data_IF_607516592429
#
_entry.id   IF_607516592429
#
_cell.length_a   1.000
_cell.length_b   1.000
_cell.length_c   1.000
_cell.angle_alpha   90.00
_cell.angle_beta   90.00
_cell.angle_gamma   90.00
#
_symmetry.space_group_name_H-M   'P 1'
#
loop_
_entity.id
_entity.type
_entity.pdbx_description
1 polymer ?
#
# COMPACT_ATOMS: atom_id res chain seq x y z
N UNK A 1 13.69 45.82 80.58
CA UNK A 1 13.74 46.81 79.28
C UNK A 1 13.88 46.28 78.11
N UNK A 2 12.83 46.93 77.54
CA UNK A 2 12.71 46.53 76.00
C UNK A 2 13.31 45.32 74.99
N UNK A 3 12.02 44.78 74.29
CA UNK A 3 11.92 44.25 73.52
C UNK A 3 12.82 44.66 72.30
N UNK A 4 13.81 43.61 71.23
CA UNK A 4 14.12 43.74 69.92
C UNK A 4 14.62 42.61 69.59
N UNK A 5 12.99 42.08 68.12
CA UNK A 5 12.86 41.08 67.67
C UNK A 5 13.86 40.69 66.70
N UNK A 6 14.43 39.54 66.85
CA UNK A 6 15.29 38.76 65.81
C UNK A 6 14.81 37.69 64.94
N UNK A 7 14.62 38.44 63.21
CA UNK A 7 14.09 37.24 62.32
C UNK A 7 15.12 35.99 62.16
N UNK A 8 14.62 34.75 62.45
CA UNK A 8 15.27 33.78 62.09
C UNK A 8 14.83 33.32 60.66
N UNK A 9 15.98 33.47 59.99
CA UNK A 9 15.86 32.89 58.03
C UNK A 9 16.13 31.69 58.16
N UNK A 10 14.83 30.70 57.58
CA UNK A 10 15.01 29.76 57.11
C UNK A 10 15.41 29.36 56.04
N UNK A 11 16.54 28.18 56.05
CA UNK A 11 17.48 28.01 54.77
C UNK A 11 16.77 26.51 54.54
N UNK A 12 16.11 26.81 53.25
CA UNK A 12 15.14 25.19 52.93
C UNK A 12 16.04 24.80 51.68
N UNK A 13 17.29 24.20 51.98
CA UNK A 13 18.00 22.66 51.05
C UNK A 13 17.10 22.37 49.97
N UNK A 14 16.85 23.09 48.73
CA UNK A 14 15.96 22.34 47.78
C UNK A 14 16.99 21.22 46.71
N UNK A 15 16.41 20.20 47.24
CA UNK A 15 17.34 18.92 46.05
C UNK A 15 16.57 19.07 45.25
N UNK A 16 16.91 19.55 44.30
CA UNK A 16 16.63 19.54 42.72
C UNK A 16 17.27 17.93 41.79
N UNK A 17 15.85 16.78 41.69
CA UNK A 17 15.81 15.89 41.39
C UNK A 17 15.91 15.91 40.12
N UNK A 18 16.72 16.60 39.19
CA UNK A 18 16.93 16.00 37.65
C UNK A 18 16.27 15.08 37.11
N UNK A 19 14.71 14.37 37.16
CA UNK A 19 13.68 13.97 35.87
C UNK A 19 14.51 14.55 34.74
N UNK A 20 15.40 13.29 34.35
CA UNK A 20 15.61 13.18 32.79
C UNK A 20 14.26 12.45 32.11
N UNK A 21 13.24 13.03 32.00
CA UNK A 21 12.29 12.20 31.07
C UNK A 21 12.73 12.20 29.95
N UNK A 22 13.51 10.93 29.84
CA UNK A 22 13.21 9.94 28.48
C UNK A 22 12.06 9.86 28.17
N UNK A 23 11.72 10.52 27.74
CA UNK A 23 10.05 10.25 26.24
C UNK A 23 10.01 9.25 25.90
N UNK A 24 9.80 8.17 26.53
CA UNK A 24 9.21 6.99 25.74
C UNK A 24 8.35 7.43 24.75
N UNK A 25 8.65 8.06 23.44
CA UNK A 25 7.87 7.78 22.42
C UNK A 25 7.74 6.41 22.25
N UNK A 26 6.27 6.22 22.42
CA UNK A 26 5.53 5.11 21.45
C UNK A 26 5.77 5.36 20.07
N UNK A 27 6.49 4.83 19.73
CA UNK A 27 6.11 4.30 17.82
C UNK A 27 4.98 3.63 17.77
N UNK A 28 3.95 4.10 17.99
CA UNK A 28 2.62 3.29 17.20
C UNK A 28 3.12 3.06 15.77
N UNK A 29 3.26 1.72 15.72
CA UNK A 29 3.21 1.01 14.33
C UNK A 29 2.31 1.59 13.44
N UNK A 30 2.57 1.85 12.24
CA UNK A 30 1.41 2.34 11.33
C UNK A 30 1.18 1.49 10.62
N UNK A 31 0.29 0.24 11.31
CA UNK A 31 -0.13 -0.67 10.42
C UNK A 31 -1.84 -0.36 9.73
N UNK A 32 -2.05 0.59 8.77
CA UNK A 32 -3.02 0.93 8.55
C UNK A 32 -4.26 -0.06 8.11
N UNK A 33 -5.41 -0.31 8.83
CA UNK A 33 -6.38 -1.33 9.14
C UNK A 33 -7.29 -0.58 7.39
N UNK A 34 -7.12 0.40 7.12
CA UNK A 34 -7.78 1.16 5.78
C UNK A 34 -7.29 1.91 4.95
N UNK A 35 -7.89 2.38 4.08
CA UNK A 35 -6.88 3.24 3.28
C UNK A 35 -6.93 4.55 3.55
N UNK A 36 -5.87 5.70 3.50
CA UNK A 36 -6.24 6.99 3.16
C UNK A 36 -6.18 7.35 2.28
N UNK A 37 -7.32 8.26 1.80
CA UNK A 37 -7.05 8.88 0.37
C UNK A 37 -8.71 8.77 -0.77
N UNK A 38 -8.31 7.94 -2.10
CA UNK A 38 -9.58 8.34 -2.48
C UNK A 38 -10.32 6.79 -2.87
N UNK A 39 -9.46 5.60 -2.05
CA UNK A 39 -10.03 4.50 -1.85
C UNK A 39 -11.08 4.39 -0.87
N UNK A 40 -10.59 5.52 0.13
CA UNK A 40 -11.46 5.40 1.47
C UNK A 40 -12.93 6.34 1.42
N UNK A 41 -13.42 7.13 -0.22
CA UNK A 41 -14.28 7.80 0.23
C UNK A 41 -15.77 6.80 -0.29
N UNK A 42 -16.76 7.42 0.00
CA UNK A 42 -18.16 6.90 -1.09
C UNK A 42 -18.19 5.56 -0.50
N UNK A 43 -18.11 4.71 0.59
CA UNK A 43 -18.56 3.54 1.28
C UNK A 43 -17.06 2.77 1.83
N UNK A 44 -15.62 3.09 0.77
CA UNK A 44 -14.55 2.89 1.41
C UNK A 44 -13.63 1.30 0.24
N UNK A 45 -12.69 0.86 1.07
CA UNK A 45 -12.52 -0.32 0.10
C UNK A 45 -12.10 -1.16 1.59
N UNK A 46 -13.25 -1.99 1.39
CA UNK A 46 -13.05 -3.17 2.52
C UNK A 46 -12.37 -4.95 1.66
N UNK A 47 -12.35 -4.87 0.83
CA UNK A 47 -12.18 -6.72 -0.20
C UNK A 47 -12.79 -7.25 -0.13
N UNK A 48 -12.32 -8.61 0.32
CA UNK A 48 -13.01 -9.82 1.08
C UNK A 48 -13.36 -9.91 2.10
N UNK A 49 -13.70 -8.42 2.96
CA UNK A 49 -14.04 -8.32 4.24
C UNK A 49 -15.81 -9.24 4.33
N UNK A 50 -15.70 -10.03 5.44
CA UNK A 50 -16.71 -11.01 5.61
C UNK A 50 -17.19 -12.36 4.62
N UNK A 51 -16.06 -12.70 4.02
CA UNK A 51 -15.56 -13.76 3.13
C UNK A 51 -14.96 -14.43 3.47
N UNK A 52 -15.06 -16.00 3.45
CA UNK A 52 -14.18 -16.78 3.63
C UNK A 52 -12.41 -16.79 3.55
N UNK A 53 -11.92 -17.06 4.58
CA UNK A 53 -10.47 -17.40 4.13
C UNK A 53 -9.62 -18.19 3.54
N UNK A 54 -8.83 -18.26 2.57
CA UNK A 54 -8.61 -18.95 1.47
C UNK A 54 -7.17 -19.53 1.78
N UNK A 55 -6.40 -20.15 1.04
CA UNK A 55 -4.69 -20.67 1.06
C UNK A 55 -4.60 -21.08 -0.37
N UNK A 56 -4.52 -21.03 -1.26
CA UNK A 56 -4.39 -21.74 -2.69
C UNK A 56 -3.06 -22.37 -2.50
N UNK A 57 -3.57 -23.71 -3.29
CA UNK A 57 -2.41 -24.71 -3.09
C UNK A 57 -1.64 -24.52 -4.50
N UNK A 58 -2.35 -24.45 -5.54
CA UNK A 58 -2.09 -24.35 -7.01
C UNK A 58 -2.33 -22.72 -7.76
N UNK A 59 -1.84 -22.29 -8.86
CA UNK A 59 -2.49 -21.18 -9.39
C UNK A 59 -4.12 -21.49 -10.35
N UNK A 60 -4.21 -22.68 -10.09
CA UNK A 60 -5.57 -22.71 -10.92
C UNK A 60 -6.56 -22.51 -9.75
N UNK A 61 -6.33 -23.21 -7.94
CA UNK A 61 -7.11 -22.78 -7.25
C UNK A 61 -6.92 -21.48 -6.96
N UNK A 62 -5.77 -20.55 -6.90
CA UNK A 62 -5.87 -19.17 -6.78
C UNK A 62 -6.75 -18.17 -7.75
N UNK A 63 -6.80 -18.61 -9.30
CA UNK A 63 -7.68 -18.23 -10.30
C UNK A 63 -9.11 -18.42 -9.91
N UNK A 64 -9.81 -19.70 -9.32
CA UNK A 64 -10.96 -19.84 -9.15
C UNK A 64 -11.21 -19.04 -7.74
N UNK A 65 -10.42 -19.10 -6.88
CA UNK A 65 -10.79 -17.97 -5.71
C UNK A 65 -10.78 -16.55 -6.14
N UNK A 66 -9.79 -16.11 -6.98
CA UNK A 66 -10.01 -14.79 -7.25
C UNK A 66 -10.95 -14.09 -8.51
N UNK A 67 -11.78 -14.78 -8.83
CA UNK A 67 -12.45 -14.88 -10.11
C UNK A 67 -14.02 -14.99 -9.41
N UNK A 68 -13.94 -15.63 -8.77
CA UNK A 68 -15.36 -15.78 -8.28
C UNK A 68 -16.14 -14.65 -7.61
N UNK A 69 -17.81 -14.74 -7.63
CA UNK A 69 -18.27 -13.89 -7.68
C UNK A 69 -18.48 -13.38 -5.89
N UNK A 70 -18.12 -14.26 -5.32
CA UNK A 70 -18.55 -13.99 -3.70
C UNK A 70 -16.81 -13.17 -2.91
N UNK A 71 -17.56 -12.33 -1.78
CA UNK A 71 -16.10 -11.66 -0.90
C UNK A 71 -14.95 -12.96 -0.49
N UNK A 72 -13.72 -12.70 -0.85
CA UNK A 72 -12.94 -13.73 -0.46
C UNK A 72 -11.82 -12.94 0.06
N UNK A 73 -11.29 -13.51 0.86
CA UNK A 73 -10.00 -13.13 1.58
C UNK A 73 -8.83 -14.50 0.82
N UNK A 74 -7.96 -14.26 0.28
CA UNK A 74 -6.60 -15.10 -0.45
C UNK A 74 -5.41 -14.88 0.31
N UNK A 75 -4.80 -15.46 1.54
CA UNK A 75 -3.58 -15.29 1.73
C UNK A 75 -2.83 -16.21 0.69
N UNK A 76 -1.71 -15.82 0.45
CA UNK A 76 -0.60 -15.79 -0.60
C UNK A 76 0.48 -16.33 0.25
N UNK A 77 0.89 -17.92 0.59
CA UNK A 77 1.69 -17.97 1.32
C UNK A 77 3.16 -18.90 0.77
N UNK A 78 3.22 -18.67 -0.61
CA UNK A 78 4.00 -19.07 -1.60
C UNK A 78 4.29 -18.35 -2.76
N UNK A 79 5.37 -18.40 -3.60
CA UNK A 79 5.55 -18.66 -4.69
C UNK A 79 4.79 -18.82 -5.96
N UNK A 80 3.66 -18.20 -6.40
CA UNK A 80 3.40 -18.31 -8.08
C UNK A 80 3.86 -17.78 -8.97
N UNK A 81 5.03 -19.38 -9.76
CA UNK A 81 5.26 -18.60 -10.75
C UNK A 81 4.82 -19.00 -12.34
N UNK A 82 4.86 -17.75 -13.32
CA UNK A 82 4.25 -18.04 -14.48
C UNK A 82 4.89 -18.42 -15.38
N UNK A 83 4.99 -17.74 -17.02
CA UNK A 83 3.59 -16.94 -17.03
C UNK A 83 2.63 -17.02 -17.14
N UNK A 84 1.51 -15.99 -16.31
CA UNK A 84 0.44 -16.24 -16.69
C UNK A 84 -0.42 -14.95 -15.77
N UNK A 85 -1.41 -15.04 -16.29
CA UNK A 85 -2.80 -13.84 -15.67
C UNK A 85 -3.57 -14.08 -14.69
N UNK A 86 -3.24 -13.65 -13.67
CA UNK A 86 -4.53 -13.69 -12.72
C UNK A 86 -5.68 -12.66 -12.53
N UNK A 87 -7.00 -13.22 -13.22
CA UNK A 87 -8.06 -12.19 -13.05
C UNK A 87 -8.70 -12.17 -12.01
N UNK A 88 -8.39 -10.70 -11.42
CA UNK A 88 -8.72 -10.56 -10.16
C UNK A 88 -10.67 -9.81 -10.08
N UNK A 89 -11.25 -10.61 -9.43
CA UNK A 89 -12.97 -10.03 -9.15
C UNK A 89 -12.96 -9.43 -8.34
N UNK A 90 -14.12 -8.69 -8.66
CA UNK A 90 -14.49 -7.63 -7.17
C UNK A 90 -14.96 -8.50 -6.17
N UNK A 91 -14.85 -7.66 -4.64
CA UNK A 91 -14.68 -7.95 -3.41
C UNK A 91 -13.79 -9.15 -3.04
N UNK A 92 -12.05 -9.06 -3.38
CA UNK A 92 -11.09 -9.58 -3.45
C UNK A 92 -10.46 -9.10 -1.93
N UNK A 93 -9.55 -9.59 -1.11
CA UNK A 93 -8.40 -9.10 -0.53
C UNK A 93 -7.65 -10.28 -1.05
N UNK A 94 -5.87 -9.91 -1.78
CA UNK A 94 -5.16 -10.28 -1.93
C UNK A 94 -3.69 -10.27 -0.59
N UNK A 95 -3.26 -11.22 0.25
CA UNK A 95 -2.26 -10.92 1.31
C UNK A 95 -1.48 -11.94 0.67
N UNK A 96 -0.46 -11.34 0.93
CA UNK A 96 1.36 -12.66 1.01
C UNK A 96 0.99 -12.53 2.44
N UNK A 97 1.77 -13.74 2.72
CA UNK A 97 1.65 -13.76 4.32
C UNK A 97 3.31 -14.14 4.35
N UNK A 98 3.92 -13.31 5.54
CA UNK A 98 4.76 -12.85 6.50
C UNK A 98 5.93 -12.23 4.74
N UNK A 99 7.16 -12.61 4.28
CA UNK A 99 7.68 -12.67 2.95
C UNK A 99 7.51 -13.83 2.11
N UNK A 100 6.45 -14.45 2.36
CA UNK A 100 6.42 -15.43 1.18
C UNK A 100 5.66 -15.25 0.20
N UNK A 101 4.63 -14.13 -0.13
CA UNK A 101 3.99 -14.08 -1.14
C UNK A 101 4.23 -13.30 -2.11
N UNK A 102 4.35 -14.27 -3.33
CA UNK A 102 5.42 -13.86 -4.23
C UNK A 102 4.48 -14.17 -5.39
N UNK A 103 4.11 -12.92 -6.68
CA UNK A 103 3.67 -12.90 -8.12
C UNK A 103 5.43 -13.13 -8.85
N UNK A 104 5.72 -14.44 -9.28
CA UNK A 104 6.75 -14.39 -10.21
C UNK A 104 6.54 -14.73 -11.53
N UNK A 105 6.51 -13.55 -12.91
CA UNK A 105 5.64 -13.66 -14.06
C UNK A 105 4.49 -13.96 -13.94
N UNK A 106 3.58 -13.25 -13.15
CA UNK A 106 2.14 -13.59 -13.14
C UNK A 106 2.00 -12.05 -12.89
N UNK A 107 0.98 -11.45 -14.36
CA UNK A 107 -0.06 -10.24 -14.24
C UNK A 107 -1.36 -10.26 -13.44
N UNK A 108 -1.75 -9.58 -12.84
CA UNK A 108 -2.94 -9.01 -12.03
C UNK A 108 -3.67 -8.33 -12.70
N UNK A 109 -4.88 -9.09 -13.57
CA UNK A 109 -5.87 -7.91 -14.30
C UNK A 109 -7.26 -7.95 -13.24
N UNK A 110 -6.99 -6.71 -13.33
CA UNK A 110 -8.67 -5.62 -13.16
C UNK A 110 -9.54 -5.60 -13.79
N UNK A 111 -9.91 -5.32 -14.29
CA UNK A 111 -11.05 -5.14 -15.52
C UNK A 111 -12.46 -4.82 -14.58
N UNK A 112 -12.94 -3.78 -14.69
CA UNK A 112 -14.24 -3.64 -14.96
C UNK A 112 -14.64 -4.36 -13.32
N UNK A 113 -13.91 -4.34 -12.30
CA UNK A 113 -14.08 -4.97 -10.90
C UNK A 113 -13.98 -3.44 -9.96
N UNK A 114 -14.68 -3.90 -8.37
CA UNK A 114 -14.52 -2.88 -7.55
C UNK A 114 -14.30 -3.84 -6.39
N UNK A 115 -13.95 -2.52 -4.78
CA UNK A 115 -13.75 -3.67 -3.72
C UNK A 115 -12.28 -4.09 -3.99
N UNK A 116 -11.53 -4.12 -3.53
CA UNK A 116 -10.00 -5.06 -3.93
C UNK A 116 -8.95 -4.01 -2.94
N UNK A 117 -8.65 -5.35 -2.24
CA UNK A 117 -7.25 -5.05 -1.39
C UNK A 117 -6.52 -5.91 -1.93
N UNK A 118 -5.07 -5.17 -2.25
CA UNK A 118 -3.90 -6.42 -2.53
C UNK A 118 -2.70 -6.23 -1.72
N UNK A 119 -2.16 -6.57 -0.74
CA UNK A 119 -1.19 -6.08 0.30
C UNK A 119 0.00 -6.98 -0.08
N UNK A 120 1.06 -6.79 0.91
CA UNK A 120 2.38 -7.34 1.44
C UNK A 120 2.82 -8.66 0.48
N UNK A 121 2.59 -8.26 -0.89
CA UNK A 121 2.92 -9.31 -2.02
C UNK A 121 4.31 -8.49 -2.78
N UNK A 122 5.08 -9.30 -3.58
CA UNK A 122 6.25 -9.48 -4.32
C UNK A 122 5.56 -9.47 -5.82
N UNK A 123 6.13 -8.44 -6.44
CA UNK A 123 5.33 -8.79 -7.74
C UNK A 123 6.95 -8.52 -9.18
N UNK A 124 7.39 -9.42 -9.79
CA UNK A 124 8.04 -9.32 -10.93
C UNK A 124 7.24 -9.86 -12.33
N UNK A 125 7.79 -9.58 -13.43
CA UNK A 125 8.10 -9.81 -14.78
C UNK A 125 9.47 -10.38 -15.06
N UNK A 126 10.09 -10.54 -14.83
CA UNK A 126 11.71 -10.51 -14.90
C UNK A 126 11.88 -12.16 -14.97
N UNK A 127 12.18 -12.15 -16.35
CA UNK A 127 12.64 -13.74 -16.96
C UNK A 127 11.16 -14.23 -17.96
N UNK A 128 10.22 -13.60 -17.47
CA UNK A 128 9.14 -14.04 -19.06
C UNK A 128 9.71 -14.40 -20.42
N UNK A 129 9.49 -15.42 -21.20
CA UNK A 129 9.92 -14.82 -22.43
C UNK A 129 10.05 -14.06 -23.26
N UNK A 130 10.84 -13.69 -24.33
CA UNK A 130 10.44 -13.02 -25.56
C UNK A 130 9.58 -13.53 -26.19
N UNK A 131 8.64 -11.96 -27.21
CA UNK A 131 7.62 -12.32 -28.34
C UNK A 131 8.76 -12.62 -29.45
N UNK A 132 8.40 -13.72 -30.18
CA UNK A 132 8.89 -14.10 -31.39
C UNK A 132 8.44 -13.09 -32.63
N UNK A 133 7.76 -11.77 -32.33
CA UNK A 133 7.32 -10.67 -33.05
C UNK A 133 8.28 -10.06 -33.54
N UNK A 134 9.51 -9.96 -32.63
CA UNK A 134 11.08 -9.24 -32.96
C UNK A 134 10.51 -7.66 -32.37
N UNK A 135 9.43 -7.45 -31.67
CA UNK A 135 9.23 -6.29 -30.52
C UNK A 135 10.33 -6.45 -29.41
N UNK A 136 10.96 -7.46 -29.02
CA UNK A 136 11.37 -8.05 -27.88
C UNK A 136 10.87 -7.56 -26.65
N UNK A 137 9.33 -7.89 -26.20
CA UNK A 137 8.67 -7.46 -25.80
C UNK A 137 8.45 -8.99 -24.66
N UNK A 138 7.70 -8.96 -23.30
CA UNK A 138 7.57 -9.86 -22.43
C UNK A 138 5.68 -10.71 -23.52
N UNK A 139 6.62 -12.18 -23.44
CA UNK A 139 5.46 -13.25 -24.09
C UNK A 139 3.98 -13.52 -23.35
N UNK A 140 3.18 -14.39 -24.17
CA UNK A 140 1.99 -15.15 -23.17
C UNK A 140 1.57 -14.55 -22.52
N UNK A 141 1.22 -13.09 -22.68
CA UNK A 141 0.00 -12.31 -21.93
C UNK A 141 -0.67 -11.90 -23.08
N UNK A 142 -2.28 -12.49 -23.37
CA UNK A 142 -3.48 -11.71 -23.80
C UNK A 142 -3.89 -10.88 -23.11
N UNK A 143 -3.04 -10.02 -22.32
CA UNK A 143 -3.60 -8.96 -21.91
C UNK A 143 -2.29 -7.67 -21.41
N UNK A 144 -2.75 -6.89 -20.98
CA UNK A 144 -1.11 -5.91 -20.84
C UNK A 144 -0.76 -5.74 -20.03
N UNK A 145 0.45 -6.67 -19.93
CA UNK A 145 1.70 -7.52 -19.34
C UNK A 145 1.71 -6.63 -18.25
N UNK A 146 1.53 -5.99 -17.31
CA UNK A 146 1.59 -5.20 -16.35
C UNK A 146 1.85 -6.09 -14.90
N UNK A 147 2.36 -5.81 -14.03
CA UNK A 147 2.09 -6.67 -12.81
C UNK A 147 0.93 -6.28 -12.01
N UNK A 148 0.41 -5.42 -12.25
CA UNK A 148 -0.81 -5.12 -12.18
C UNK A 148 -1.57 -3.55 -12.75
N UNK A 149 -2.43 -4.63 -13.66
CA UNK A 149 -2.89 -3.55 -14.65
C UNK A 149 -4.62 -3.60 -14.21
N UNK A 150 -5.21 -2.35 -14.08
CA UNK A 150 -6.51 -1.77 -13.39
C UNK A 150 -7.06 -1.25 -14.55
N UNK A 151 -7.95 -1.73 -15.32
CA UNK A 151 -8.93 -1.03 -16.38
C UNK A 151 -10.61 -1.08 -16.36
N UNK A 152 -10.81 -0.49 -17.02
CA UNK A 152 -12.08 -0.62 -17.52
C UNK A 152 -13.20 -0.78 -18.86
N UNK A 153 -12.41 -1.37 -19.61
CA UNK A 153 -12.66 -1.89 -21.03
C UNK A 153 -13.03 -3.06 -20.86
N UNK A 154 -13.40 -3.89 -20.27
CA UNK A 154 -14.45 -5.11 -20.57
C UNK A 154 -15.26 -4.77 -21.64
N UNK A 155 -15.47 -5.37 -22.57
CA UNK A 155 -16.25 -5.38 -23.79
C UNK A 155 -18.16 -5.54 -23.12
N UNK A 156 -17.60 -6.89 -22.85
CA UNK A 156 -18.89 -8.07 -21.91
C UNK A 156 -19.61 -6.82 -20.94
N UNK A 157 -19.09 -6.03 -20.05
CA UNK A 157 -20.18 -5.08 -19.58
C UNK A 157 -20.76 -3.85 -20.35
N UNK A 158 -22.08 -3.54 -20.31
CA UNK A 158 -22.34 -2.11 -20.98
C UNK A 158 -21.50 -1.00 -20.75
N UNK A 159 -21.17 -0.13 -22.08
CA UNK A 159 -19.87 0.63 -21.54
C UNK A 159 -20.13 1.98 -20.49
N UNK A 160 -21.49 2.16 -20.14
CA UNK A 160 -22.18 3.16 -19.18
C UNK A 160 -21.70 2.38 -17.63
N UNK A 161 -21.52 1.47 -17.53
CA UNK A 161 -21.37 0.69 -16.29
C UNK A 161 -20.18 0.36 -16.57
N UNK A 162 -18.87 0.55 -16.94
CA UNK A 162 -17.72 0.27 -17.19
C UNK A 162 -17.02 1.06 -15.51
N UNK A 163 -16.19 0.49 -15.25
CA UNK A 163 -15.63 1.09 -13.98
C UNK A 163 -15.05 -0.07 -13.13
N UNK A 164 -13.88 0.50 -13.02
CA UNK A 164 -12.86 -0.35 -11.62
C UNK A 164 -12.93 0.76 -10.67
N UNK A 165 -13.03 0.40 -9.67
CA UNK A 165 -12.85 1.59 -8.44
C UNK A 165 -12.99 1.13 -6.72
N UNK A 166 -12.41 1.62 -5.93
CA UNK A 166 -12.35 1.53 -4.29
C UNK A 166 -11.37 0.19 -4.18
N UNK A 167 -10.21 0.58 -4.48
CA UNK A 167 -8.61 -0.39 -4.98
C UNK A 167 -7.86 0.33 -3.79
N UNK A 168 -7.14 -0.51 -3.27
CA UNK A 168 -6.28 -0.18 -2.13
C UNK A 168 -4.83 -1.22 -2.45
N UNK A 169 -4.02 -0.63 -2.83
CA UNK A 169 -2.74 -1.51 -3.07
C UNK A 169 -1.39 -1.10 -2.09
N UNK A 170 -1.33 -2.01 -1.32
CA UNK A 170 -0.54 -1.56 -0.08
C UNK A 170 0.64 -2.29 0.86
N UNK A 171 2.18 -1.97 0.76
CA UNK A 171 3.39 -2.51 0.82
C UNK A 171 3.51 -3.85 0.34
N UNK A 172 3.44 -3.95 -1.25
CA UNK A 172 4.06 -4.60 -2.28
C UNK A 172 5.21 -4.26 -2.47
N UNK A 173 5.78 -5.03 -3.11
CA UNK A 173 7.10 -4.86 -4.27
C UNK A 173 6.93 -5.04 -5.50
N UNK A 174 7.60 -4.21 -6.20
CA UNK A 174 7.52 -4.51 -7.82
C UNK A 174 8.34 -3.77 -8.11
N UNK A 175 9.33 -5.14 -8.91
CA UNK A 175 10.98 -4.85 -9.83
C UNK A 175 10.78 -5.48 -11.00
N UNK A 176 11.54 -5.28 -12.07
CA UNK A 176 11.62 -6.42 -13.00
C UNK A 176 13.19 -6.31 -13.50
N UNK A 177 13.93 -5.22 -13.97
CA UNK A 177 15.44 -4.90 -14.19
C UNK A 177 15.87 -3.83 -14.21
N UNK A 178 17.22 -3.78 -13.51
CA UNK A 178 18.08 -2.24 -13.97
C UNK A 178 17.90 -1.56 -14.71
N UNK A 179 17.00 -0.56 -15.33
CA UNK A 179 16.59 0.15 -16.38
C UNK A 179 18.26 0.99 -16.90
N UNK A 180 19.32 0.69 -16.53
CA UNK A 180 20.82 0.81 -17.00
C UNK A 180 21.04 -0.26 -17.47
N UNK A 181 20.62 -1.31 -17.08
CA UNK A 181 21.06 -2.83 -17.85
C UNK A 181 20.30 -3.13 -18.98
N UNK A 182 19.26 -2.51 -19.10
CA UNK A 182 18.35 -3.00 -20.34
C UNK A 182 18.58 -2.44 -21.62
N UNK A 183 18.68 -3.04 -22.40
CA UNK A 183 18.81 -2.28 -23.89
C UNK A 183 17.74 -1.57 -24.66
N UNK A 184 16.43 -2.52 -24.44
CA UNK A 184 15.18 -2.06 -24.56
C UNK A 184 14.29 -1.85 -23.98
N UNK A 185 13.59 -1.10 -23.67
CA UNK A 185 13.23 0.31 -22.50
C UNK A 185 11.81 -0.37 -22.11
N UNK A 186 11.11 -0.95 -23.65
CA UNK A 186 9.96 -1.66 -24.00
C UNK A 186 10.08 -3.23 -23.38
N UNK A 187 10.86 -3.71 -23.00
CA UNK A 187 10.87 -4.78 -22.44
C UNK A 187 9.88 -5.57 -21.80
N UNK A 188 9.92 -4.62 -20.65
CA UNK A 188 8.67 -5.02 -19.74
C UNK A 188 7.74 -3.74 -19.60
N UNK A 189 6.84 -3.73 -19.76
CA UNK A 189 5.60 -2.74 -19.72
C UNK A 189 5.38 -2.01 -18.31
N UNK A 190 4.58 -1.67 -17.38
CA UNK A 190 4.18 -0.86 -16.48
C UNK A 190 4.55 -2.05 -15.40
N UNK A 191 4.77 -1.23 -14.08
CA UNK A 191 4.34 -1.79 -12.63
C UNK A 191 3.18 -2.19 -12.63
N UNK A 192 2.47 -0.70 -12.10
CA UNK A 192 1.07 -0.76 -11.79
C UNK A 192 0.20 0.61 -12.66
N UNK A 193 -0.37 0.13 -13.54
CA UNK A 193 -1.31 0.89 -14.70
C UNK A 193 -2.68 1.14 -14.06
N UNK A 194 -3.40 2.27 -14.64
CA UNK A 194 -4.85 2.41 -13.90
C UNK A 194 -5.08 3.35 -15.41
N UNK A 195 -5.87 2.67 -16.13
CA UNK A 195 -6.53 2.71 -17.29
C UNK A 195 -8.21 2.60 -17.55
N UNK A 196 -8.86 3.78 -18.25
CA UNK A 196 -10.16 4.21 -18.35
C UNK A 196 -10.76 4.75 -17.23
N UNK A 197 -11.85 4.28 -17.07
CA UNK A 197 -12.79 4.75 -16.20
C UNK A 197 -12.38 4.08 -14.78
N UNK A 198 -10.89 3.83 -14.05
CA UNK A 198 -10.70 4.09 -12.76
C UNK A 198 -10.91 4.87 -11.93
N UNK A 199 -11.52 4.53 -10.95
CA UNK A 199 -11.83 5.53 -10.04
C UNK A 199 -11.16 5.11 -8.32
N UNK A 200 -11.38 6.13 -7.94
CA UNK A 200 -10.83 5.59 -6.10
C UNK A 200 -10.19 4.37 -5.67
N UNK A 201 -9.14 5.41 -6.13
CA UNK A 201 -7.68 3.93 -5.49
C UNK A 201 -6.75 4.90 -4.73
N UNK A 202 -5.95 3.59 -3.73
CA UNK A 202 -5.05 4.64 -2.77
C UNK A 202 -4.27 3.49 -2.92
N UNK A 203 -2.62 3.73 -3.47
CA UNK A 203 -1.18 2.94 -3.42
C UNK A 203 -0.53 3.90 -2.51
N UNK A 204 -0.36 2.57 -1.86
CA UNK A 204 0.27 3.10 -0.29
C UNK A 204 1.54 2.63 0.04
N UNK A 205 2.50 3.04 0.72
CA UNK A 205 3.80 1.70 1.29
C UNK A 205 4.61 0.72 0.43
N UNK A 206 4.22 1.28 -0.98
CA UNK A 206 5.07 -0.10 -2.02
C UNK A 206 6.06 0.87 -2.02
N UNK A 207 7.05 -0.37 -2.47
CA UNK A 207 8.31 -0.37 -3.12
C UNK A 207 8.40 -0.87 -4.68
N UNK A 208 9.02 -0.06 -5.82
CA UNK A 208 8.92 -0.04 -6.88
C UNK A 208 10.28 0.84 -7.56
N UNK A 209 11.10 -0.65 -7.77
CA UNK A 209 12.62 -0.05 -8.12
C UNK A 209 12.79 -0.96 -9.89
N UNK A 210 13.85 -0.54 -9.75
CA UNK A 210 14.60 -1.48 -11.04
C UNK A 210 13.61 -1.69 -12.29
N UNK A 211 13.26 -0.73 -12.43
CA UNK A 211 12.22 -0.73 -13.82
C UNK A 211 12.16 0.45 -14.67
N UNK A 212 12.16 -0.07 -16.06
CA UNK A 212 11.71 2.07 -16.89
C UNK A 212 10.42 2.64 -17.09
N UNK A 213 9.65 1.85 -16.70
CA UNK A 213 7.55 2.56 -17.00
C UNK A 213 7.14 1.86 -15.52
N UNK A 214 7.14 2.71 -14.37
CA UNK A 214 6.56 2.60 -13.42
C UNK A 214 4.69 2.33 -13.40
N UNK A 215 4.60 3.31 -13.57
CA UNK A 215 3.15 3.50 -13.38
C UNK A 215 2.36 4.95 -14.57
N UNK A 216 1.61 3.88 -15.15
CA UNK A 216 0.57 4.77 -16.23
C UNK A 216 -0.45 5.09 -15.58
N UNK A 217 -1.53 6.52 -15.63
CA UNK A 217 -2.71 6.63 -15.23
C UNK A 217 -3.29 7.89 -16.52
N UNK A 218 -4.41 6.51 -17.23
CA UNK A 218 -4.48 7.13 -18.62
C UNK A 218 -4.19 6.76 -19.63
N UNK A 219 -3.97 5.97 -20.61
CA UNK A 219 -3.41 5.36 -21.97
C UNK A 219 -3.36 6.31 -23.05
N UNK A 220 -4.13 7.12 -23.42
CA UNK A 220 -3.83 8.09 -24.29
C UNK A 220 -4.63 9.22 -23.88
N UNK A 221 -4.48 10.14 -25.27
CA UNK A 221 -5.25 11.54 -25.00
C UNK A 221 -6.95 11.15 -25.09
N UNK A 222 -7.73 10.24 -25.64
CA UNK A 222 -8.99 10.11 -25.67
C UNK A 222 -8.88 8.90 -24.69
N UNK A 223 -8.01 8.82 -23.42
CA UNK A 223 -8.73 8.46 -22.50
C UNK A 223 -8.95 9.47 -21.19
N UNK A 224 -10.24 10.02 -21.11
CA UNK A 224 -10.61 11.33 -20.26
C UNK A 224 -11.20 11.27 -19.09
N UNK A 225 -11.12 10.19 -18.68
CA UNK A 225 -12.05 10.20 -17.68
C UNK A 225 -11.07 10.76 -16.26
N UNK A 226 -11.61 11.19 -15.45
CA UNK A 226 -11.50 12.25 -14.42
C UNK A 226 -11.04 10.98 -13.11
N UNK A 227 -10.21 10.03 -13.30
CA UNK A 227 -9.85 9.17 -12.75
C UNK A 227 -8.99 9.96 -11.51
N UNK A 228 -9.96 9.02 -10.22
CA UNK A 228 -8.88 9.42 -8.93
C UNK A 228 -8.14 8.62 -7.77
N UNK A 229 -7.17 9.22 -8.39
CA UNK A 229 -6.18 8.07 -7.24
C UNK A 229 -4.98 9.06 -6.36
N UNK A 230 -4.76 8.52 -5.46
CA UNK A 230 -3.73 8.88 -4.28
C UNK A 230 -2.52 7.61 -4.00
N UNK A 231 -1.23 8.69 -4.10
CA UNK A 231 -0.23 7.77 -3.66
C UNK A 231 0.81 8.66 -2.83
N UNK A 232 1.05 7.83 -1.55
CA UNK A 232 1.23 8.36 -0.21
C UNK A 232 2.36 6.74 0.27
N UNK A 233 3.11 7.37 1.01
CA UNK A 233 4.49 6.85 1.53
C UNK A 233 4.64 5.81 0.73
N UNK A 234 5.18 5.78 -0.51
CA UNK A 234 5.45 4.84 -2.07
C UNK A 234 7.13 5.34 -1.86
N UNK A 235 7.93 4.17 -2.22
CA UNK A 235 9.35 4.78 -2.56
C UNK A 235 9.59 4.00 -3.86
N UNK A 236 9.73 4.78 -4.70
CA UNK A 236 10.71 5.04 -6.01
C UNK A 236 11.82 4.91 -6.16
N UNK A 237 12.63 3.75 -6.29
CA UNK A 237 14.30 3.82 -6.64
C UNK A 237 14.74 3.12 -7.57
N UNK A 238 15.78 3.74 -8.20
CA UNK A 238 16.27 3.06 -9.57
C UNK A 238 15.02 2.96 -10.99
N UNK A 239 14.21 3.77 -11.25
CA UNK A 239 13.53 3.69 -11.90
C UNK A 239 13.58 4.68 -13.18
N UNK A 240 13.59 4.40 -14.48
CA UNK A 240 13.45 5.36 -15.68
C UNK A 240 12.73 6.29 -16.25
N UNK A 241 11.32 6.27 -15.73
CA UNK A 241 10.16 6.99 -16.02
C UNK A 241 8.98 6.56 -15.45
N UNK A 242 8.01 7.62 -15.36
CA UNK A 242 6.04 7.58 -14.88
C UNK A 242 6.41 7.06 -13.84
N UNK A 243 6.81 8.25 -12.74
CA UNK A 243 6.29 7.89 -10.95
C UNK A 243 5.95 8.99 -10.64
N UNK A 244 3.82 8.95 -11.26
CA UNK A 244 3.74 8.35 -12.34
C UNK A 244 3.67 9.37 -13.81
N UNK A 245 3.35 8.61 -14.61
CA UNK A 245 2.77 9.40 -15.73
C UNK A 245 1.01 9.47 -15.76
N UNK A 246 0.62 10.95 -15.70
CA UNK A 246 -0.87 10.93 -15.74
C UNK A 246 -1.20 11.86 -17.03
N UNK A 247 -2.23 11.15 -17.05
CA UNK A 247 -3.59 11.72 -18.01
C UNK A 247 -4.91 12.02 -17.36
N UNK A 248 -5.78 13.27 -17.68
CA UNK A 248 -6.94 13.64 -16.82
C UNK A 248 -7.14 13.67 -15.31
N UNK A 249 -7.66 13.50 -14.73
CA UNK A 249 -8.02 12.97 -13.63
C UNK A 249 -7.57 13.85 -12.83
N UNK A 250 -7.64 13.44 -11.32
CA UNK A 250 -7.07 14.31 -10.12
C UNK A 250 -6.04 13.04 -9.29
N UNK A 251 -4.96 13.59 -8.79
CA UNK A 251 -3.56 12.66 -8.17
C UNK A 251 -3.17 13.66 -6.91
N UNK A 252 -3.57 12.83 -5.83
CA UNK A 252 -2.70 13.29 -4.47
C UNK A 252 -1.35 12.40 -4.11
N UNK A 253 -0.76 13.29 -4.43
CA UNK A 253 0.78 12.46 -3.63
C UNK A 253 1.19 13.21 -2.77
N UNK A 254 1.48 12.56 -1.26
CA UNK A 254 2.32 13.17 -0.35
C UNK A 254 3.26 11.84 0.55
N UNK A 255 4.16 12.42 1.13
CA UNK A 255 4.80 11.17 2.02
C UNK A 255 5.64 10.37 1.13
N UNK A 256 5.77 10.54 -0.08
CA UNK A 256 6.21 9.57 -0.89
C UNK A 256 7.79 9.92 -0.98
N UNK A 257 8.54 9.01 -1.67
CA UNK A 257 10.65 8.67 -1.50
C UNK A 257 10.97 8.70 -2.65
N UNK A 258 10.98 9.45 -3.86
CA UNK A 258 11.84 9.33 -5.17
C UNK A 258 13.35 9.09 -5.20
N UNK A 259 13.95 8.31 -5.11
CA UNK A 259 15.65 8.50 -5.16
C UNK A 259 16.58 7.49 -6.04
N UNK A 260 17.54 7.71 -6.29
CA UNK A 260 18.38 7.31 -7.33
C UNK A 260 17.66 6.71 -8.88
N UNK A 261 17.09 8.10 -8.98
CA UNK A 261 16.68 8.27 -10.99
C UNK A 261 17.34 8.85 -11.61
N UNK A 262 18.98 8.87 -11.53
CA UNK A 262 19.51 10.06 -12.21
C UNK A 262 19.28 10.47 -13.49
N UNK A 263 18.85 9.23 -14.44
CA UNK A 263 18.27 9.23 -16.03
C UNK A 263 17.15 9.52 -15.68
N UNK A 264 16.23 8.98 -15.16
CA UNK A 264 15.06 8.81 -14.72
C UNK A 264 14.14 10.12 -14.22
N UNK A 265 12.47 10.38 -14.75
CA UNK A 265 11.89 11.01 -14.58
C UNK A 265 10.12 10.62 -13.62
N UNK A 266 10.11 11.47 -12.70
CA UNK A 266 9.13 11.50 -11.72
C UNK A 266 7.68 11.62 -12.22
N UNK A 267 6.82 12.61 -11.66
CA UNK A 267 5.62 13.29 -12.21
C UNK A 267 5.58 13.52 -13.47
N UNK A 268 4.74 12.91 -14.26
CA UNK A 268 4.32 13.70 -15.39
C UNK A 268 2.87 14.21 -15.45
N UNK A 269 2.51 15.54 -15.21
CA UNK A 269 1.56 15.69 -15.51
C UNK A 269 1.42 16.49 -17.19
N UNK A 270 0.19 15.83 -17.77
CA UNK A 270 0.03 15.45 -19.16
C UNK A 270 -1.48 15.88 -19.31
N UNK A 271 -2.02 15.98 -20.86
CA UNK A 271 -3.00 16.38 -21.25
C UNK A 271 -4.23 16.50 -19.75
N UNK A 272 -4.51 17.88 -19.68
CA UNK A 272 -5.75 18.12 -18.87
C UNK A 272 -5.60 17.62 -17.07
N UNK A 273 -4.33 17.17 -16.59
CA UNK A 273 -4.62 16.44 -15.45
C UNK A 273 -4.32 17.49 -14.66
N UNK A 274 -4.38 17.13 -13.01
CA UNK A 274 -4.91 17.66 -12.00
C UNK A 274 -3.93 17.01 -10.80
N UNK A 275 -2.76 17.53 -10.51
CA UNK A 275 -2.13 16.76 -9.41
C UNK A 275 -1.86 17.72 -7.98
N UNK A 276 -2.13 17.27 -6.44
CA UNK A 276 -1.73 18.28 -5.83
C UNK A 276 -0.58 17.08 -4.65
N UNK A 277 0.81 17.77 -4.51
CA UNK A 277 1.68 17.19 -4.39
C UNK A 277 2.36 17.96 -2.65
N UNK A 278 2.20 17.26 -1.52
CA UNK A 278 2.70 17.24 -0.44
C UNK A 278 3.65 16.66 -0.07
N UNK A 279 4.61 17.41 0.63
CA UNK A 279 5.10 16.72 1.33
C UNK A 279 6.32 15.38 1.21
N UNK A 280 6.65 15.24 -0.30
CA UNK A 280 7.22 14.52 -0.88
C UNK A 280 8.63 14.43 -0.77
N UNK A 281 9.74 13.85 -1.34
CA UNK A 281 11.33 13.82 -0.94
C UNK A 281 11.52 13.26 -2.01
N UNK A 282 12.06 14.04 -2.75
CA UNK A 282 13.13 14.10 -4.40
C UNK A 282 14.84 14.07 -3.75
N UNK A 283 15.42 12.94 -4.24
CA UNK A 283 16.87 12.68 -3.93
C UNK A 283 17.56 12.10 -5.41
N UNK A 284 18.54 12.85 -5.91
CA UNK A 284 19.29 12.34 -6.80
C UNK A 284 18.24 11.77 -7.92
N UNK A 285 17.54 12.97 -8.52
CA UNK A 285 16.31 12.75 -9.65
C UNK A 285 16.88 13.48 -10.70
N UNK A 286 16.66 13.27 -11.94
CA UNK A 286 17.11 14.51 -13.24
C UNK A 286 15.98 15.37 -13.44
N UNK A 287 14.57 14.72 -13.24
CA UNK A 287 13.35 15.64 -13.94
C UNK A 287 12.58 15.25 -12.75
N UNK A 288 12.03 15.65 -11.50
CA UNK A 288 11.26 14.78 -10.57
C UNK A 288 9.59 15.69 -10.95
N UNK A 289 9.59 16.39 -11.12
CA UNK A 289 7.86 16.95 -11.66
C UNK A 289 8.28 17.58 -12.69
N UNK A 290 7.61 17.42 -13.79
CA UNK A 290 7.35 18.09 -15.32
C UNK A 290 6.03 17.79 -16.13
N UNK A 291 5.90 18.64 -17.07
CA UNK A 291 4.50 18.34 -17.73
C UNK A 291 4.73 18.99 -19.51
N UNK A 292 3.79 18.90 -19.89
CA UNK A 292 3.92 19.79 -21.08
C UNK A 292 2.73 21.00 -21.05
N UNK A 293 2.79 22.34 -21.49
CA UNK A 293 2.62 23.32 -20.85
C UNK A 293 1.27 23.33 -22.16
N UNK A 294 1.66 22.83 -23.67
CA UNK A 294 0.71 23.03 -24.39
C UNK A 294 -0.50 21.43 -24.23
N UNK A 295 -0.27 21.13 -22.99
CA UNK A 295 -1.49 20.11 -22.78
C UNK A 295 -1.90 20.40 -21.75
N UNK A 296 -1.79 21.32 -20.84
CA UNK A 296 -2.82 21.65 -20.02
C UNK A 296 -2.72 21.06 -18.56
N UNK A 297 -1.52 19.91 -18.85
CA UNK A 297 -1.46 19.86 -17.68
C UNK A 297 -1.37 20.46 -16.30
N UNK A 298 -1.71 20.37 -14.70
CA UNK A 298 -2.01 21.00 -13.48
C UNK A 298 -1.03 20.54 -12.02
N UNK A 299 -0.16 21.16 -11.78
CA UNK A 299 0.16 20.51 -10.48
C UNK A 299 -0.14 21.82 -9.26
N UNK A 300 -0.13 21.18 -7.47
CA UNK A 300 0.37 22.42 -6.82
C UNK A 300 1.24 21.65 -6.39
N UNK A 301 2.60 22.14 -5.89
CA UNK A 301 3.67 21.68 -4.63
C UNK A 301 3.80 22.68 -3.51
N UNK A 302 3.81 21.96 -2.33
CA UNK A 302 3.29 22.19 -1.25
C UNK A 302 4.66 21.57 0.03
N UNK A 303 5.57 21.91 0.36
CA UNK A 303 6.13 21.61 1.36
C UNK A 303 7.43 20.31 0.83
N UNK A 304 7.12 20.16 -0.58
CA UNK A 304 8.38 19.36 -1.12
C UNK A 304 9.77 19.26 -0.83
N UNK A 305 10.85 18.48 -0.51
CA UNK A 305 11.78 18.22 -0.56
C UNK A 305 12.75 18.06 -1.71
N UNK A 306 13.61 18.60 -2.54
CA UNK A 306 14.33 18.24 -3.94
C UNK A 306 15.47 18.35 -3.27
N UNK A 307 16.45 17.40 -3.41
CA UNK A 307 18.00 17.49 -2.94
C UNK A 307 18.40 16.44 -4.47
N UNK A 308 20.00 17.29 -4.96
CA UNK A 308 20.49 16.87 -6.00
C UNK A 308 19.34 16.34 -7.32
N UNK A 309 18.31 17.15 -7.20
CA UNK A 309 17.52 17.34 -8.43
C UNK A 309 17.86 18.32 -9.48
N UNK A 310 17.87 17.62 -10.34
CA UNK A 310 17.71 18.51 -11.84
C UNK A 310 16.63 18.62 -12.85
N UNK A 311 16.69 20.20 -13.61
CA UNK A 311 15.30 20.03 -14.54
C UNK A 311 14.07 20.67 -13.44
N UNK A 312 14.77 21.30 -12.64
CA UNK A 312 13.09 22.04 -11.73
C UNK A 312 12.51 23.09 -12.17
N UNK A 313 11.21 22.68 -11.82
CA UNK A 313 10.17 23.67 -12.51
C UNK A 313 10.04 25.13 -12.41
N UNK A 314 9.81 25.91 -12.62
CA UNK A 314 9.64 27.64 -12.76
C UNK A 314 9.00 27.79 -11.51
N UNK A 315 8.05 26.86 -11.16
CA UNK A 315 6.87 27.25 -10.09
C UNK A 315 7.91 27.76 -8.83
N UNK A 316 6.96 28.53 -8.16
CA UNK A 316 8.19 28.88 -6.66
C UNK A 316 7.44 27.83 -5.76
N UNK A 317 8.44 26.99 -5.54
CA UNK A 317 9.02 26.14 -4.23
C UNK A 317 8.98 26.31 -3.30
N UNK A 318 8.19 26.58 -2.41
CA UNK A 318 8.41 26.61 -0.53
C UNK A 318 9.67 25.44 -0.84
N UNK A 319 10.34 26.06 0.19
CA UNK A 319 11.68 25.21 1.03
C UNK A 319 12.58 24.37 -0.24
N UNK A 320 13.03 24.60 -1.43
CA UNK A 320 13.72 23.96 -2.03
C UNK A 320 14.80 24.24 -1.89
N UNK A 321 15.95 22.78 -1.62
CA UNK A 321 16.94 22.81 -1.18
C UNK A 321 17.86 22.15 -2.50
N UNK A 322 17.91 22.97 -2.77
CA UNK A 322 18.39 22.45 -4.43
C UNK A 322 20.29 22.38 -4.33
N UNK A 323 21.47 22.05 -5.01
CA UNK A 323 22.42 22.29 -5.30
C UNK A 323 22.42 20.92 -6.72
N UNK A 324 22.65 22.11 -8.17
CA UNK A 324 23.06 21.37 -8.96
C UNK A 324 21.65 21.45 -9.91
N UNK A 325 20.70 22.37 -10.04
CA UNK A 325 19.94 22.51 -10.49
C UNK A 325 19.11 23.51 -11.95
N UNK A 326 19.47 22.37 -12.68
CA UNK A 326 18.93 23.37 -14.31
C UNK A 326 17.42 23.62 -14.10
N UNK A 327 17.19 24.50 -14.95
CA UNK A 327 15.43 25.10 -15.18
C UNK A 327 14.96 23.81 -16.45
N UNK A 328 13.47 23.34 -15.54
CA UNK A 328 12.65 23.04 -17.02
C UNK A 328 13.24 23.85 -18.59
N UNK A 329 12.81 23.22 -19.68
CA UNK A 329 12.26 23.74 -20.88
C UNK A 329 11.06 24.30 -20.75
N UNK A 330 10.84 25.34 -21.48
CA UNK A 330 9.38 26.24 -21.06
C UNK A 330 8.69 24.89 -22.14
N UNK A 331 8.20 24.39 -22.95
CA UNK A 331 8.12 23.32 -23.33
C UNK A 331 7.52 22.04 -21.98
N UNK A 332 8.40 21.92 -21.61
CA UNK A 332 7.70 20.82 -20.20
C UNK A 332 7.56 21.50 -19.00
N UNK A 333 7.21 22.80 -18.67
CA UNK A 333 6.82 22.97 -17.78
C UNK A 333 5.21 23.01 -17.63
N UNK A 334 4.45 23.09 -16.46
CA UNK A 334 3.23 23.09 -16.17
C UNK A 334 2.75 24.08 -15.60
N UNK A 335 0.85 23.99 -15.44
CA UNK A 335 0.58 24.95 -14.91
C UNK A 335 0.12 24.88 -13.29
N UNK A 336 0.21 25.95 -12.15
CA UNK A 336 -0.34 25.88 -11.12
C UNK A 336 -1.67 25.30 -11.32
N UNK A 337 -1.96 24.26 -10.05
CA UNK A 337 -3.28 23.53 -9.73
C UNK A 337 -3.86 24.42 -8.59
N UNK A 338 -5.47 24.54 -8.51
CA UNK A 338 -5.78 25.03 -7.42
C UNK A 338 -6.56 23.96 -6.39
N UNK A 339 -6.55 22.44 -7.28
CA UNK A 339 -7.31 21.48 -6.51
C UNK A 339 -7.01 21.22 -5.03
N UNK A 340 -7.67 20.68 -4.13
CA UNK A 340 -7.11 19.94 -3.16
C UNK A 340 -7.82 18.87 -3.06
N UNK A 341 -7.56 18.22 -2.17
CA UNK A 341 -8.03 16.85 -2.35
C UNK A 341 -9.28 16.81 -1.11
N UNK A 342 -10.38 15.90 -1.17
CA UNK A 342 -11.38 16.12 -1.02
C UNK A 342 -11.53 15.21 0.43
N UNK A 343 -10.16 14.63 1.40
CA UNK A 343 -10.02 14.29 2.75
C UNK A 343 -9.20 15.24 3.56
N UNK A 344 -8.84 14.16 4.34
CA UNK A 344 -7.75 14.10 5.66
C UNK A 344 -7.23 13.23 5.83
N UNK A 345 -5.44 13.09 5.15
CA UNK A 345 -4.57 12.12 6.03
C UNK A 345 -3.99 12.69 7.23
N UNK A 346 -4.53 13.50 7.57
CA UNK A 346 -3.29 14.18 9.06
C UNK A 346 -2.53 13.20 9.99
N UNK A 347 -3.50 12.07 10.44
CA UNK A 347 -3.03 11.03 11.21
C UNK A 347 -1.73 10.13 11.28
N UNK A 348 -1.89 10.26 9.31
CA UNK A 348 -0.81 9.53 9.31
C UNK A 348 0.50 10.57 8.17
N UNK A 349 0.10 11.51 7.94
CA UNK A 349 1.53 12.61 7.44
C UNK A 349 2.49 12.35 8.48
N UNK A 350 3.55 13.24 7.80
CA UNK A 350 4.68 13.40 8.76
C UNK A 350 5.57 13.90 7.83
N UNK A 351 6.38 15.08 8.90
CA UNK A 351 7.14 16.08 8.31
C UNK A 351 8.08 15.53 7.03
N UNK A 352 8.13 16.47 5.80
CA UNK A 352 8.89 16.10 4.92
C UNK A 352 10.27 15.45 4.72
N UNK A 353 11.26 16.15 6.07
CA UNK A 353 12.28 16.00 6.44
C UNK A 353 12.60 14.41 6.86
N UNK A 354 11.75 13.65 7.63
CA UNK A 354 11.58 12.40 7.59
C UNK A 354 11.29 11.55 6.79
N UNK A 355 10.91 11.74 5.56
CA UNK A 355 10.39 10.60 4.49
C UNK A 355 11.79 10.05 4.34
N UNK A 356 12.54 10.23 4.06
CA UNK A 356 14.04 9.33 3.48
C UNK A 356 13.89 8.27 5.10
N UNK A 357 13.87 8.77 6.09
CA UNK A 357 13.82 7.68 6.78
C UNK A 357 12.40 6.70 7.52
N UNK A 358 11.46 7.04 7.09
CA UNK A 358 10.20 6.44 7.68
C UNK A 358 10.05 5.81 6.68
N UNK A 359 9.56 6.39 5.27
CA UNK A 359 9.75 5.69 3.74
C UNK A 359 10.20 4.05 4.14
N UNK A 360 11.73 4.27 4.27
CA UNK A 360 12.80 3.29 4.51
C UNK A 360 12.67 1.92 5.40
N UNK A 361 11.96 2.62 6.47
CA UNK A 361 12.08 1.61 7.78
C UNK A 361 10.84 0.79 7.22
N UNK A 362 9.14 1.23 6.35
CA UNK A 362 8.46 0.10 6.15
C UNK A 362 7.59 0.16 5.16
N UNK A 363 8.18 0.88 3.85
CA UNK A 363 7.92 0.47 2.72
C UNK A 363 8.15 -0.94 2.42
N UNK A 364 7.46 -1.76 1.55
CA UNK A 364 7.36 -2.48 0.82
C UNK A 364 6.77 -3.71 1.62
N UNK A 365 7.09 -5.25 1.32
CA UNK A 365 6.50 -6.63 2.02
C UNK A 365 7.44 -6.43 3.44
N UNK A 366 6.97 -7.33 4.11
CA UNK A 366 7.38 -7.81 5.71
C UNK A 366 7.38 -6.64 6.58
N UNK A 367 6.84 -5.50 6.16
CA UNK A 367 6.56 -5.10 7.29
C UNK A 367 5.61 -4.52 7.80
N UNK A 368 4.50 -5.45 7.80
CA UNK A 368 2.88 -5.39 8.10
C UNK A 368 3.57 -7.11 9.30
N UNK A 369 2.60 -6.70 10.28
CA UNK A 369 2.63 -7.65 11.31
C UNK A 369 1.67 -8.83 10.34
N UNK A 370 1.75 -10.35 10.62
CA UNK A 370 1.01 -10.92 10.23
C UNK A 370 -0.44 -10.77 10.01
N UNK A 371 -1.36 -10.43 8.81
CA UNK A 371 -2.32 -10.07 8.61
C UNK A 371 -2.90 -9.46 10.13
N UNK A 372 -3.08 -8.32 10.61
CA UNK A 372 -4.11 -7.41 10.72
C UNK A 372 -5.92 -7.88 10.18
N UNK A 373 -5.86 -8.94 10.61
CA UNK A 373 -7.02 -9.24 9.61
C UNK A 373 -7.78 -8.18 10.04
N UNK A 374 -8.64 -7.21 9.28
CA UNK A 374 -9.42 -6.15 9.64
C UNK A 374 -11.19 -6.25 10.16
N UNK A 375 -10.27 -6.87 11.38
CA UNK A 375 -11.73 -7.28 12.65
C UNK A 375 -11.60 -6.64 13.56
N UNK A 376 -11.10 -5.37 13.29
CA UNK A 376 -11.35 -4.20 14.74
C UNK A 376 -10.79 -4.12 15.83
N UNK A 377 -10.31 -5.19 16.41
CA UNK A 377 -9.17 -4.93 18.07
C UNK A 377 -7.84 -5.09 17.67
N UNK A 378 -7.57 -3.81 18.03
CA UNK A 378 -5.79 -4.32 18.53
C UNK A 378 -5.06 -4.86 19.62
N UNK A 379 -4.45 -5.80 19.41
CA UNK A 379 -3.88 -6.30 20.50
C UNK A 379 -2.42 -6.14 20.79
N UNK A 380 -1.70 -5.73 21.55
CA UNK A 380 -0.20 -5.30 21.96
C UNK A 380 0.82 -6.62 21.54
N UNK A 381 1.88 -6.59 21.20
CA UNK A 381 3.00 -7.81 21.12
C UNK A 381 2.47 -8.39 22.50
N UNK A 382 2.75 -10.16 21.42
CA UNK A 382 3.11 -11.02 22.49
C UNK A 382 3.55 -12.20 21.15
N UNK A 383 4.36 -12.95 20.60
CA UNK A 383 4.99 -14.22 20.29
C UNK A 383 4.07 -14.76 19.11
N UNK A 384 4.67 -15.01 18.63
CA UNK A 384 4.04 -15.63 17.27
C UNK A 384 3.64 -17.21 17.27
N UNK A 385 3.83 -18.22 18.40
CA UNK A 385 3.75 -19.54 18.39
C UNK A 385 2.39 -20.09 18.35
N UNK A 386 1.21 -19.52 18.07
CA UNK A 386 -0.27 -20.53 18.33
C UNK A 386 -0.65 -19.30 17.49
N UNK A 387 -1.60 -20.22 16.37
CA UNK A 387 -2.95 -19.54 15.31
C UNK A 387 -3.66 -21.00 15.77
N UNK A 388 -4.88 -19.53 15.84
CA UNK A 388 -5.98 -20.37 16.07
C UNK A 388 -7.25 -20.24 14.61
N UNK A 389 -8.12 -21.17 14.09
CA UNK A 389 -8.91 -20.67 13.11
C UNK A 389 -9.72 -21.94 12.62
N UNK A 390 -11.16 -21.94 12.04
CA UNK A 390 -12.02 -20.04 12.17
C UNK A 390 -12.21 -19.79 13.11
N UNK A 391 -12.13 -17.91 13.89
CA UNK A 391 -12.33 -17.30 14.95
C UNK A 391 -12.96 -16.18 13.94
N UNK A 392 -14.14 -15.86 13.56
CA UNK A 392 -15.10 -16.68 14.53
C UNK A 392 -15.68 -17.80 13.87
N UNK A 393 -15.96 -18.61 14.59
CA UNK A 393 -16.72 -20.43 14.47
C UNK A 393 -17.59 -20.82 14.46
N UNK A 394 -18.29 -21.94 13.22
CA UNK A 394 -19.46 -22.01 13.41
C UNK A 394 -19.67 -23.43 14.50
N UNK A 395 -18.28 -24.23 14.67
CA UNK A 395 -18.42 -25.25 15.69
C UNK A 395 -16.62 -25.55 15.63
N UNK A 396 -16.40 -25.74 15.01
CA UNK A 396 -14.69 -26.59 14.42
C UNK A 396 -14.26 -25.10 15.00
N UNK A 397 -12.98 -25.40 15.66
CA UNK A 397 -11.99 -24.50 15.82
C UNK A 397 -10.42 -25.21 15.38
N UNK A 398 -9.46 -25.13 14.49
CA UNK A 398 -7.80 -25.80 14.57
C UNK A 398 -6.85 -24.94 14.88
N UNK A 399 -5.74 -25.68 15.73
CA UNK A 399 -4.98 -24.75 16.13
C UNK A 399 -3.94 -25.41 15.53
N UNK A 400 -2.66 -24.11 15.39
CA UNK A 400 -1.12 -24.77 14.36
C UNK A 400 -0.70 -25.88 14.93
N UNK A 401 -0.65 -26.72 15.97
CA UNK A 401 -0.17 -27.59 16.52
C UNK A 401 -0.82 -28.44 18.05
N UNK A 402 -0.82 -29.43 18.12
CA UNK A 402 -1.16 -30.27 19.50
C UNK A 402 -0.91 -29.12 20.37
N UNK A 403 -1.63 -28.43 21.09
CA UNK A 403 -1.69 -27.75 22.80
C UNK A 403 -2.49 -28.16 23.66
N UNK A 404 -2.05 -27.78 24.93
CA UNK A 404 -2.86 -28.02 25.91
C UNK A 404 -4.54 -26.89 25.70
N UNK A 405 -4.79 -27.21 26.17
CA UNK A 405 -6.02 -26.14 25.76
C UNK A 405 -7.10 -26.06 27.35
N UNK A 406 -7.61 -25.09 27.66
CA UNK A 406 -9.25 -25.11 28.74
C UNK A 406 -9.83 -24.10 27.87
N UNK A 407 -10.88 -24.39 27.68
CA UNK A 407 -12.29 -23.53 27.35
C UNK A 407 -12.60 -22.98 28.28
N UNK A 408 -13.19 -21.43 28.57
CA UNK A 408 -14.04 -21.14 29.62
C UNK A 408 -14.84 -20.49 28.90
N UNK A 409 -16.18 -20.25 29.28
CA UNK A 409 -17.08 -18.90 29.14
C UNK A 409 -16.55 -17.61 29.65
N UNK A 410 -17.78 -16.46 29.39
CA UNK A 410 -17.39 -15.25 29.80
C UNK A 410 -17.33 -15.27 31.14
N UNK A 411 -18.26 -15.79 31.94
CA UNK A 411 -17.93 -16.26 33.65
C UNK A 411 -16.99 -16.50 34.54
N UNK A 412 -15.48 -17.38 32.93
CA UNK A 412 -14.52 -18.11 33.95
C UNK A 412 -15.15 -19.09 34.00
N UNK A 413 -15.85 -20.02 34.01
CA UNK A 413 -15.98 -21.12 33.69
C UNK A 413 -15.58 -21.97 33.20
N UNK A 414 -15.06 -23.26 33.72
CA UNK A 414 -14.30 -24.08 32.51
C UNK A 414 -15.26 -24.72 32.40
N UNK A 415 -15.18 -24.91 30.84
CA UNK A 415 -15.99 -25.81 29.97
C UNK A 415 -15.82 -27.18 29.73
N UNK A 416 -14.51 -27.07 29.02
CA UNK A 416 -13.52 -28.39 28.35
C UNK A 416 -12.48 -28.09 28.85
N UNK A 417 -11.61 -29.45 28.73
CA UNK A 417 -10.06 -29.38 28.34
C UNK A 417 -9.69 -30.60 27.86
N UNK A 418 -8.74 -30.18 26.94
CA UNK A 418 -7.95 -31.03 26.02
C UNK A 418 -6.72 -30.68 25.57
N UNK A 419 -6.15 -31.83 24.52
CA UNK A 419 -4.91 -31.36 24.26
C UNK A 419 -4.56 -31.78 22.44
N UNK A 420 -5.04 -31.58 21.86
CA UNK A 420 -5.32 -31.57 20.32
C UNK A 420 -4.94 -30.60 19.38
N UNK A 421 -5.04 -30.84 18.26
CA UNK A 421 -4.75 -29.55 17.11
C UNK A 421 -6.40 -29.08 16.77
N UNK A 422 -7.78 -29.73 17.32
CA UNK A 422 -9.11 -29.67 16.87
C UNK A 422 -9.84 -29.59 18.12
N UNK A 423 -10.55 -28.22 18.41
CA UNK A 423 -11.81 -28.17 19.28
C UNK A 423 -13.19 -28.41 18.93
N UNK A 424 -13.68 -29.14 19.09
CA UNK A 424 -15.51 -29.17 18.80
C UNK A 424 -16.02 -28.42 20.01
N UNK A 425 -16.79 -26.96 19.20
CA UNK A 425 -17.71 -26.12 19.65
C UNK A 425 -19.34 -26.44 19.17
N UNK A 426 -19.79 -27.59 18.78
CA UNK A 426 -20.85 -27.78 18.08
C UNK A 426 -22.01 -27.92 19.16
N UNK A 427 -21.68 -28.34 20.22
CA UNK A 427 -22.44 -28.61 21.53
C UNK A 427 -22.70 -27.35 22.50
N UNK A 428 -21.98 -26.65 22.06
CA UNK A 428 -22.03 -24.78 23.06
C UNK A 428 -23.04 -23.79 22.19
N UNK A 429 -23.37 -23.13 23.00
CA UNK A 429 -24.39 -22.52 22.75
C UNK A 429 -23.62 -21.32 21.67
N UNK A 430 -24.44 -20.56 20.56
CA UNK A 430 -23.36 -19.51 19.99
C UNK A 430 -23.14 -18.34 21.51
N UNK A 431 -22.18 -17.74 21.18
CA UNK A 431 -21.63 -16.72 22.22
C UNK A 431 -20.39 -16.57 22.47
N UNK A 432 -19.57 -16.02 23.11
CA UNK A 432 -18.24 -15.52 23.40
C UNK A 432 -17.24 -16.61 24.46
N UNK A 433 -16.54 -17.16 24.20
CA UNK A 433 -15.43 -18.36 24.81
C UNK A 433 -14.14 -17.43 24.80
N UNK A 434 -13.55 -18.31 25.59
CA UNK A 434 -12.11 -17.59 26.05
C UNK A 434 -11.48 -19.24 25.59
N UNK A 435 -10.51 -19.42 24.64
CA UNK A 435 -9.49 -20.67 25.04
C UNK A 435 -8.20 -19.85 25.79
N UNK A 436 -7.66 -21.07 26.89
CA UNK A 436 -6.44 -20.39 27.41
C UNK A 436 -5.91 -21.70 26.82
N UNK A 437 -4.29 -21.38 26.24
CA UNK A 437 -3.16 -22.01 25.81
C UNK A 437 -1.93 -22.03 26.05
N UNK A 438 -1.35 -22.96 27.11
CA UNK A 438 0.35 -22.57 27.88
C UNK A 438 -0.52 -21.57 28.33
N UNK A 439 0.19 -20.03 28.80
CA UNK A 439 0.34 -18.86 28.90
C UNK A 439 -0.43 -18.03 28.48
N UNK A 440 -1.03 -18.30 27.72
CA UNK A 440 -1.92 -17.44 26.57
C UNK A 440 -3.49 -17.63 26.95
N UNK A 441 -4.47 -16.63 26.47
CA UNK A 441 -6.03 -16.45 26.50
C UNK A 441 -6.04 -15.79 25.46
N UNK A 442 -6.92 -16.74 24.08
CA UNK A 442 -7.41 -16.45 22.99
C UNK A 442 -8.89 -16.17 23.15
N UNK A 443 -9.42 -15.04 22.57
CA UNK A 443 -10.98 -15.08 22.49
C UNK A 443 -11.42 -16.18 21.88
N UNK A 444 -12.72 -16.70 21.51
CA UNK A 444 -13.16 -17.63 20.61
C UNK A 444 -14.44 -17.15 20.90
N UNK A 445 -15.16 -16.62 19.11
CA UNK A 445 -16.26 -16.16 18.89
C UNK A 445 -17.02 -17.54 18.13
N UNK A 446 -17.99 -18.04 18.76
CA UNK A 446 -18.91 -19.21 18.31
C UNK A 446 -20.31 -18.35 17.30
N UNK A 447 -20.73 -17.94 16.52
CA UNK A 447 -21.62 -17.82 15.72
C UNK A 447 -22.96 -18.94 15.72
#
# INVERSE_FOLDING_TARGET
MNLKMLKVGIVTLLLIALFSTFGLQLNAQVQDSEPCGYASLEGGTTGGAGGPVVVPTSFAELQLYASGPNPVIILIDREFKGPNVLRLGSNKTLFGVGTKGFFNQIGVSIQCQHNIIIRNLKFTMKGVPISNDGENKIAGFNFDPDCIAIQADDETVPETERKSSHIWIDHCEFYNEDPTLMTDYDRYDGLLDAKNNCQYITISWNYFHDHHKACLFGKGNSDDFDRKITMHHNKFENIGSRMPLMRFGKLHMFNNYTTRCLEGNGLNVRINSNAYLEKNYYEDVKKPVFGKLSEGGKALLKDNIFKNCDRMPAITLPNALSQGASSLSGSEEFETSNFSPPYQCASITFPVVDVPAKVNQYVGVGKLHAPAIVTGINNAAEDLSIHIYPNPTQGLINLNAKHFWTLTNLQGQVLIEGHSEVLDLNGYTSGMYFLKLDSKVVKIQKQ
#
